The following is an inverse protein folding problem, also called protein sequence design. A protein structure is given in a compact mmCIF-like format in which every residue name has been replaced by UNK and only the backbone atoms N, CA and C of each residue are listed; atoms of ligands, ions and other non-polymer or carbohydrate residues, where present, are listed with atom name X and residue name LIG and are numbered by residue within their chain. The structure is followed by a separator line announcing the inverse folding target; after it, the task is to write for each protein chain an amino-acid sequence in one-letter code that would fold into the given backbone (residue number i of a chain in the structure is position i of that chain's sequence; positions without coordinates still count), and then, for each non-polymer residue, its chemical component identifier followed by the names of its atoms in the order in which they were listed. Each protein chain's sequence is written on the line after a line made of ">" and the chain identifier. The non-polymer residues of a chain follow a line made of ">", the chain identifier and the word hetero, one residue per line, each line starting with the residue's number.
data_IF_903840031041
#
_entry.id   IF_903840031041
#
_cell.length_a   1.000
_cell.length_b   1.000
_cell.length_c   1.000
_cell.angle_alpha   90.00
_cell.angle_beta   90.00
_cell.angle_gamma   90.00
#
_symmetry.space_group_name_H-M   'P 1'
#
loop_
_entity.id
_entity.type
_entity.pdbx_description
1 polymer ?
#
# COMPACT_ATOMS: atom_id res chain seq x y z
N UNK A 1 -7.81 43.58 52.30
CA UNK A 1 -7.07 42.61 52.01
C UNK A 1 -7.61 41.86 50.21
N UNK A 2 -7.20 41.91 49.43
CA UNK A 2 -7.28 41.11 47.83
C UNK A 2 -7.08 40.05 47.85
N UNK A 3 -9.01 39.23 47.51
CA UNK A 3 -9.17 38.22 47.03
C UNK A 3 -8.26 37.60 45.58
N UNK A 4 -7.25 36.65 45.54
CA UNK A 4 -6.76 37.17 44.09
C UNK A 4 -7.49 35.77 43.80
N UNK A 5 -8.04 36.43 42.48
CA UNK A 5 -8.86 35.37 41.55
C UNK A 5 -7.79 33.94 40.89
N UNK A 6 -8.43 32.95 41.52
CA UNK A 6 -7.47 31.93 41.08
C UNK A 6 -8.13 31.56 39.38
N UNK A 7 -7.39 31.73 38.85
CA UNK A 7 -7.41 31.23 36.56
C UNK A 7 -6.98 29.90 36.81
N UNK A 8 -8.01 28.87 36.59
CA UNK A 8 -7.84 27.99 36.37
C UNK A 8 -7.70 27.86 34.86
N UNK A 9 -6.26 27.37 34.58
CA UNK A 9 -5.78 26.92 33.21
C UNK A 9 -6.39 25.54 33.13
N UNK A 10 -7.29 25.27 32.09
CA UNK A 10 -7.69 24.33 31.07
C UNK A 10 -6.73 23.58 30.11
N UNK A 11 -5.98 23.11 30.43
CA UNK A 11 -4.92 22.70 29.03
C UNK A 11 -5.79 21.40 28.09
N UNK A 12 -6.49 22.25 27.03
CA UNK A 12 -6.76 21.03 25.81
C UNK A 12 -5.65 20.82 25.44
N UNK A 13 -5.16 19.43 26.06
CA UNK A 13 -4.41 18.58 25.02
C UNK A 13 -5.53 17.99 23.61
N UNK A 14 -4.44 18.80 22.70
CA UNK A 14 -5.30 18.07 21.74
C UNK A 14 -4.63 17.07 21.44
N UNK A 15 -5.89 16.04 20.91
CA UNK A 15 -5.15 14.76 20.58
C UNK A 15 -4.24 14.76 19.54
N UNK A 16 -3.14 14.22 19.65
CA UNK A 16 -2.24 13.48 18.84
C UNK A 16 -2.72 12.13 17.76
N UNK A 17 -3.32 12.85 16.60
CA UNK A 17 -3.52 11.71 15.67
C UNK A 17 -2.30 11.37 15.30
N UNK A 18 -1.67 10.62 15.99
CA UNK A 18 -0.96 9.65 15.69
C UNK A 18 -0.76 8.84 14.32
N UNK A 19 -0.62 9.22 12.98
CA UNK A 19 -0.83 8.39 12.21
C UNK A 19 -0.48 7.26 12.52
N UNK A 20 -0.36 5.67 12.89
CA UNK A 20 0.16 4.58 12.79
C UNK A 20 0.27 4.08 11.40
N UNK A 21 1.65 3.44 10.97
CA UNK A 21 2.12 3.27 9.68
C UNK A 21 2.32 1.75 9.47
N UNK A 22 2.61 0.74 8.82
CA UNK A 22 3.03 -0.31 8.77
C UNK A 22 4.13 -0.21 7.26
N UNK A 23 4.96 -1.06 7.06
CA UNK A 23 6.17 -1.52 5.89
C UNK A 23 5.86 -2.47 5.49
N UNK A 24 6.19 -2.79 4.41
CA UNK A 24 6.37 -4.07 4.06
C UNK A 24 6.89 -3.90 2.16
N UNK A 25 8.06 -4.83 2.39
CA UNK A 25 8.69 -4.75 1.28
C UNK A 25 8.14 -5.79 -0.14
N UNK A 26 8.53 -4.91 -1.57
CA UNK A 26 7.98 -5.79 -2.30
C UNK A 26 8.40 -7.48 -2.06
N UNK A 27 7.69 -8.56 -2.72
CA UNK A 27 8.31 -9.73 -2.64
C UNK A 27 8.99 -10.11 -3.51
N UNK A 28 8.96 -9.11 -5.14
CA UNK A 28 9.91 -9.50 -5.91
C UNK A 28 11.03 -9.32 -5.75
N UNK A 29 12.57 -10.36 -6.49
CA UNK A 29 13.79 -9.99 -6.17
C UNK A 29 14.22 -8.82 -6.80
N UNK A 30 15.48 -8.06 -6.71
CA UNK A 30 15.89 -7.23 -7.15
C UNK A 30 14.97 -6.01 -8.06
N UNK A 31 13.82 -5.85 -6.92
CA UNK A 31 12.76 -4.94 -7.05
C UNK A 31 13.32 -3.86 -5.48
N UNK A 32 13.22 -2.59 -6.10
CA UNK A 32 13.72 -2.16 -4.47
C UNK A 32 12.73 -1.04 -4.34
N UNK A 33 11.78 -1.32 -3.77
CA UNK A 33 10.34 -0.89 -3.39
C UNK A 33 9.57 -1.68 -2.02
N UNK A 34 9.54 -0.41 -1.21
CA UNK A 34 8.64 -0.51 -0.19
C UNK A 34 7.56 0.06 -0.11
N UNK A 35 6.54 -0.53 0.09
CA UNK A 35 5.22 -0.24 0.74
C UNK A 35 4.35 0.06 1.55
N UNK A 36 3.74 1.49 1.91
CA UNK A 36 3.51 1.46 3.72
C UNK A 36 1.62 1.80 3.73
N UNK A 37 1.26 1.57 4.51
CA UNK A 37 0.07 1.24 4.98
C UNK A 37 -0.55 2.13 5.98
N UNK A 38 -1.84 2.91 5.51
CA UNK A 38 -2.05 3.28 7.45
C UNK A 38 -3.07 2.81 7.90
N UNK A 39 -2.50 2.17 9.20
CA UNK A 39 -3.45 1.30 10.07
C UNK A 39 -4.68 1.46 10.29
N UNK A 40 -5.24 2.78 10.10
CA UNK A 40 -6.74 3.36 10.61
C UNK A 40 -7.53 3.36 9.40
N UNK A 41 -6.68 3.61 8.43
CA UNK A 41 -7.22 4.11 6.92
C UNK A 41 -7.52 3.71 5.92
N UNK A 42 -6.23 2.70 5.96
CA UNK A 42 -6.02 1.62 4.83
C UNK A 42 -5.46 2.15 3.62
N UNK A 43 -5.34 3.11 3.70
CA UNK A 43 -4.15 3.80 2.20
C UNK A 43 -3.36 3.50 2.63
N UNK A 44 -2.85 3.15 1.24
CA UNK A 44 -1.85 2.16 0.59
C UNK A 44 -0.68 3.45 -0.37
N UNK A 45 0.31 3.64 -0.09
CA UNK A 45 1.51 4.72 -0.82
C UNK A 45 2.88 3.51 -0.93
N UNK A 46 3.34 3.77 -1.84
CA UNK A 46 5.11 2.94 -2.03
C UNK A 46 6.02 4.22 -2.69
N UNK A 47 7.24 3.75 -1.80
CA UNK A 47 8.58 4.21 -2.08
C UNK A 47 9.52 3.21 -2.80
N UNK A 48 10.41 4.19 -3.38
CA UNK A 48 11.46 3.29 -4.12
C UNK A 48 12.74 3.77 -4.15
N UNK A 49 14.23 3.63 -4.27
CA UNK A 49 14.78 3.96 -4.89
C UNK A 49 15.06 4.77 -6.13
N UNK A 50 15.61 5.73 -6.67
CA UNK A 50 16.22 5.90 -7.92
C UNK A 50 17.25 7.04 -7.94
N UNK A 51 17.63 7.41 -9.34
CA UNK A 51 18.58 8.15 -9.11
C UNK A 51 18.17 9.69 -9.94
N UNK A 52 19.07 11.02 -9.27
CA UNK A 52 18.17 12.24 -10.09
C UNK A 52 19.31 12.12 -11.55
N UNK A 53 18.34 12.77 -11.98
CA UNK A 53 19.10 13.48 -13.58
C UNK A 53 20.33 14.09 -13.19
N UNK A 54 21.15 13.59 -14.45
CA UNK A 54 22.44 14.25 -14.26
C UNK A 54 23.46 13.34 -13.15
N UNK A 55 23.25 12.35 -12.66
CA UNK A 55 24.15 10.93 -12.14
C UNK A 55 25.18 11.77 -10.54
N UNK A 56 24.73 10.73 -9.69
CA UNK A 56 25.77 10.92 -8.38
C UNK A 56 24.79 10.78 -7.42
N UNK A 57 23.94 11.36 -6.96
CA UNK A 57 23.14 11.00 -5.82
C UNK A 57 21.35 10.50 -6.10
N UNK A 58 21.51 9.33 -5.33
CA UNK A 58 19.98 8.62 -5.00
C UNK A 58 18.89 9.13 -4.52
N UNK A 59 17.86 9.55 -4.85
CA UNK A 59 16.96 9.82 -4.64
C UNK A 59 15.43 8.83 -4.01
N UNK A 60 14.49 9.32 -3.39
CA UNK A 60 13.80 8.07 -2.70
C UNK A 60 11.93 8.64 -3.56
N UNK A 61 11.62 7.90 -4.44
CA UNK A 61 10.49 7.95 -5.42
C UNK A 61 9.22 7.66 -4.22
N UNK A 62 8.25 8.08 -4.40
CA UNK A 62 7.36 7.68 -3.85
C UNK A 62 5.66 7.95 -4.59
N UNK A 63 5.23 6.91 -4.72
CA UNK A 63 3.71 7.22 -5.51
C UNK A 63 2.66 6.99 -4.25
N UNK A 64 1.84 8.04 -4.47
CA UNK A 64 0.66 8.62 -4.13
C UNK A 64 -0.19 7.47 -3.95
N UNK A 65 -1.32 7.40 -3.64
CA UNK A 65 -2.75 6.19 -4.22
C UNK A 65 -3.08 7.35 -5.23
N UNK A 66 -4.21 5.95 -6.01
CA UNK A 66 -4.82 5.19 -6.95
C UNK A 66 -5.75 5.07 -6.65
N UNK A 67 -6.67 4.34 -7.95
CA UNK A 67 -7.65 3.44 -7.98
C UNK A 67 -7.68 2.59 -6.99
N UNK A 68 -8.67 2.34 -6.22
CA UNK A 68 -8.53 1.15 -4.48
C UNK A 68 -7.59 1.47 -3.43
N UNK A 69 -6.57 2.39 -3.86
CA UNK A 69 -5.55 2.39 -2.97
C UNK A 69 -5.60 3.56 -1.68
N UNK A 70 -6.77 4.38 -2.18
CA UNK A 70 -7.24 5.43 -1.25
C UNK A 70 -7.53 4.96 -0.10
N UNK A 71 -8.18 5.79 0.84
CA UNK A 71 -8.94 5.52 2.38
C UNK A 71 -10.04 4.45 1.80
N UNK A 72 -10.20 3.84 2.96
CA UNK A 72 -11.27 2.77 3.53
C UNK A 72 -12.12 3.43 4.23
N UNK A 73 -13.02 2.24 4.88
CA UNK A 73 -13.59 2.69 5.70
C UNK A 73 -13.02 2.14 7.17
N UNK A 74 -12.50 3.14 8.19
CA UNK A 74 -12.00 3.05 9.07
C UNK A 74 -11.81 1.32 10.23
N UNK A 75 -10.27 0.73 9.57
CA UNK A 75 -10.84 -0.23 10.51
C UNK A 75 -9.40 -0.86 10.97
N UNK A 76 -8.85 -2.05 11.17
CA UNK A 76 -7.11 -2.04 11.29
C UNK A 76 -6.32 -3.01 10.13
N UNK A 77 -5.79 -1.87 9.83
CA UNK A 77 -5.23 -2.51 8.51
C UNK A 77 -3.97 -3.24 8.38
N UNK A 78 -3.20 -3.96 7.19
CA UNK A 78 -1.82 -4.20 7.73
C UNK A 78 -1.53 -4.76 5.85
N UNK A 79 -0.35 -5.48 5.84
CA UNK A 79 0.63 -5.36 4.68
C UNK A 79 1.05 -6.72 4.67
N UNK A 80 0.88 -7.47 3.66
CA UNK A 80 1.45 -9.28 3.93
C UNK A 80 1.83 -9.52 1.85
N UNK A 81 2.77 -9.84 2.32
CA UNK A 81 3.42 -9.98 1.17
C UNK A 81 3.57 -11.85 0.79
N UNK A 82 2.92 -11.73 -0.61
CA UNK A 82 2.82 -13.30 -1.24
C UNK A 82 3.98 -14.34 -1.21
N UNK A 83 4.94 -14.03 -1.30
CA UNK A 83 5.94 -14.78 -1.22
C UNK A 83 6.78 -15.03 -2.77
N UNK A 84 6.19 -14.75 -3.61
CA UNK A 84 5.92 -14.64 -5.05
C UNK A 84 7.19 -13.82 -5.52
N UNK A 85 8.12 -14.53 -5.93
CA UNK A 85 9.14 -13.82 -6.08
C UNK A 85 9.28 -13.14 -7.72
N UNK A 86 8.51 -13.15 -8.38
CA UNK A 86 7.99 -12.54 -9.82
C UNK A 86 6.59 -11.05 -9.69
N UNK A 87 6.17 -11.10 -8.29
CA UNK A 87 5.19 -10.44 -8.12
C UNK A 87 5.61 -9.35 -7.34
N UNK A 88 5.81 -8.04 -8.29
CA UNK A 88 5.94 -6.34 -7.39
C UNK A 88 4.54 -6.56 -6.59
N UNK A 89 3.92 -6.51 -6.16
CA UNK A 89 2.60 -6.45 -5.53
C UNK A 89 2.27 -7.03 -4.20
N UNK A 90 1.83 -6.35 -3.33
CA UNK A 90 1.70 -6.48 -1.83
C UNK A 90 -0.01 -7.01 -1.78
N UNK A 91 -0.56 -7.82 -0.70
CA UNK A 91 -1.52 -7.71 -0.34
C UNK A 91 -2.19 -6.36 0.94
N UNK A 92 -2.74 -5.55 1.03
CA UNK A 92 -3.97 -5.06 1.96
C UNK A 92 -4.60 -6.00 2.48
N UNK A 93 -4.54 -6.01 4.14
CA UNK A 93 -5.29 -7.09 4.82
C UNK A 93 -5.98 -6.40 5.66
N UNK A 94 -7.40 -6.26 5.70
CA UNK A 94 -8.50 -5.47 6.79
C UNK A 94 -7.92 -6.84 7.93
N UNK A 95 -7.55 -6.90 9.28
CA UNK A 95 -7.43 -7.48 10.43
C UNK A 95 -8.91 -7.68 10.83
N UNK A 96 -9.92 -6.75 10.82
CA UNK A 96 -11.25 -7.00 11.36
C UNK A 96 -11.79 -8.13 10.60
N UNK A 97 -11.79 -7.54 9.34
CA UNK A 97 -12.96 -8.09 8.50
C UNK A 97 -12.76 -9.46 7.64
N UNK A 98 -11.24 -9.65 7.21
CA UNK A 98 -10.48 -10.72 6.73
C UNK A 98 -10.82 -10.29 5.15
N UNK A 99 -10.76 -9.07 4.81
CA UNK A 99 -10.96 -8.60 3.31
C UNK A 99 -9.25 -8.08 2.89
N UNK A 100 -8.83 -9.03 1.89
CA UNK A 100 -7.97 -8.66 1.36
C UNK A 100 -8.02 -7.72 -0.08
N UNK A 101 -7.11 -7.10 -0.39
CA UNK A 101 -7.03 -6.25 -1.58
C UNK A 101 -5.58 -6.38 -1.82
N UNK A 102 -5.30 -6.67 -3.36
CA UNK A 102 -3.58 -7.25 -3.65
C UNK A 102 -3.26 -5.21 -4.08
N UNK A 103 -2.33 -4.71 -3.95
CA UNK A 103 -2.01 -3.63 -4.54
C UNK A 103 -0.43 -4.01 -5.17
N UNK A 104 -0.06 -2.82 -6.42
CA UNK A 104 0.95 -2.75 -6.87
C UNK A 104 0.61 -1.11 -7.45
N UNK A 105 2.40 -0.62 -8.13
CA UNK A 105 2.51 0.07 -8.61
C UNK A 105 2.32 0.31 -9.97
N UNK A 106 0.98 1.24 -10.74
CA UNK A 106 1.09 1.13 -12.12
C UNK A 106 2.16 2.06 -12.31
N UNK A 107 2.69 1.54 -13.20
CA UNK A 107 4.32 2.02 -14.06
C UNK A 107 3.88 3.37 -14.94
N UNK A 108 3.04 3.63 -15.69
CA UNK A 108 2.57 4.57 -16.32
C UNK A 108 2.04 5.87 -15.61
N UNK A 109 1.24 5.59 -14.77
CA UNK A 109 0.17 6.36 -14.09
C UNK A 109 1.44 7.07 -12.72
N UNK A 110 2.10 6.73 -12.77
CA UNK A 110 3.21 6.80 -11.09
C UNK A 110 2.42 6.51 -9.76
N UNK A 111 1.35 6.03 -9.96
CA UNK A 111 0.28 5.80 -8.55
C UNK A 111 -0.15 4.24 -8.09
N UNK A 112 -0.27 3.83 -6.92
CA UNK A 112 -0.46 2.66 -6.28
C UNK A 112 -1.76 2.72 -6.54
N UNK A 113 -1.93 1.36 -7.11
CA UNK A 113 -3.62 0.74 -7.21
C UNK A 113 -3.77 -0.52 -6.07
N UNK A 114 -5.17 -0.52 -5.74
CA UNK A 114 -5.22 -1.72 -5.53
C UNK A 114 -6.96 -2.79 -6.30
N UNK A 115 -6.57 -4.02 -6.32
CA UNK A 115 -7.64 -4.06 -6.24
C UNK A 115 -8.78 -3.86 -5.61
N UNK A 116 -10.52 -4.57 -5.80
CA UNK A 116 -11.43 -4.47 -4.84
C UNK A 116 -11.16 -5.18 -3.42
N UNK A 117 -11.89 -5.24 -2.37
CA UNK A 117 -11.44 -6.03 -1.63
C UNK A 117 -12.43 -6.91 -1.48
N UNK A 118 -11.82 -8.46 -1.12
CA UNK A 118 -12.20 -9.60 -1.76
C UNK A 118 -12.15 -10.60 -0.48
N UNK A 119 -13.43 -10.96 0.19
CA UNK A 119 -13.10 -11.52 1.16
C UNK A 119 -13.25 -13.27 1.17
N UNK A 120 -12.33 -14.20 1.40
CA UNK A 120 -12.71 -15.54 1.07
C UNK A 120 -13.92 -16.26 1.57
N UNK A 121 -14.26 -15.52 2.88
CA UNK A 121 -15.92 -15.97 3.04
C UNK A 121 -16.81 -16.22 2.35
N UNK A 122 -17.11 -15.05 1.70
CA UNK A 122 -17.89 -14.73 0.44
C UNK A 122 -17.82 -14.65 -0.94
N UNK A 123 -16.32 -14.76 -0.94
CA UNK A 123 -15.69 -15.26 -2.66
C UNK A 123 -16.48 -16.42 -3.34
N UNK A 124 -16.99 -16.04 -4.04
CA UNK A 124 -17.16 -17.00 -4.66
C UNK A 124 -16.02 -17.90 -5.52
N UNK A 125 -16.51 -19.01 -5.44
CA UNK A 125 -14.53 -19.60 -6.01
C UNK A 125 -14.78 -19.15 -7.45
N UNK A 126 -13.86 -18.72 -8.00
CA UNK A 126 -12.95 -18.46 -8.97
C UNK A 126 -12.84 -19.46 -10.09
N UNK A 127 -13.62 -19.28 -11.08
CA UNK A 127 -14.12 -20.74 -11.61
C UNK A 127 -12.39 -20.89 -11.85
N UNK A 128 -12.40 -22.59 -11.69
CA UNK A 128 -11.30 -23.24 -11.91
C UNK A 128 -10.72 -22.91 -13.35
N UNK A 129 -9.36 -22.80 -13.06
CA UNK A 129 -8.90 -22.57 -14.48
C UNK A 129 -9.07 -24.06 -15.15
N UNK A 130 -9.98 -23.38 -16.55
CA UNK A 130 -9.93 -25.34 -17.36
C UNK A 130 -8.66 -25.53 -17.40
N UNK A 131 -8.50 -27.10 -16.98
CA UNK A 131 -6.71 -27.44 -17.72
C UNK A 131 -7.06 -27.31 -19.71
N UNK A 132 -6.40 -26.43 -19.72
CA UNK A 132 -6.40 -26.05 -21.45
C UNK A 132 -6.18 -25.02 -21.74
N UNK A 133 -6.59 -23.84 -21.20
CA UNK A 133 -6.39 -22.80 -21.84
C UNK A 133 -5.18 -21.96 -21.24
N UNK A 134 -3.79 -22.01 -22.07
CA UNK A 134 -2.73 -20.95 -22.22
C UNK A 134 -3.45 -19.89 -22.92
N UNK A 135 -3.75 -18.72 -21.29
CA UNK A 135 -3.65 -17.55 -21.94
C UNK A 135 -2.43 -17.20 -21.52
N UNK A 136 -2.16 -16.29 -22.86
CA UNK A 136 -1.02 -16.28 -23.06
C UNK A 136 -0.90 -15.10 -21.86
N UNK A 137 -0.21 -14.82 -21.15
CA UNK A 137 0.68 -13.69 -19.95
C UNK A 137 0.94 -12.77 -21.03
N UNK A 138 -0.17 -11.89 -21.08
CA UNK A 138 0.34 -10.61 -21.83
C UNK A 138 1.52 -9.62 -20.85
N UNK A 139 2.61 -10.38 -20.11
CA UNK A 139 3.49 -9.16 -19.84
C UNK A 139 4.14 -8.74 -21.54
N UNK A 140 3.96 -7.29 -21.97
CA UNK A 140 4.43 -6.77 -23.12
C UNK A 140 6.27 -7.29 -22.86
N UNK A 141 6.79 -8.12 -23.90
CA UNK A 141 8.30 -7.84 -23.88
C UNK A 141 8.69 -6.52 -24.05
N UNK A 142 9.41 -5.97 -22.87
CA UNK A 142 9.99 -4.68 -23.19
C UNK A 142 11.33 -5.24 -23.49
N UNK A 143 11.81 -4.36 -25.17
CA UNK A 143 12.63 -4.86 -25.97
C UNK A 143 14.11 -5.15 -24.91
N UNK A 144 15.45 -6.23 -26.09
CA UNK A 144 16.85 -6.06 -25.66
C UNK A 144 17.05 -4.88 -26.39
N UNK A 145 18.71 -4.05 -25.48
CA UNK A 145 19.08 -3.40 -26.00
C UNK A 145 20.10 -4.11 -26.69
N UNK A 146 20.88 -3.14 -28.38
CA UNK A 146 22.01 -3.81 -28.50
C UNK A 146 23.20 -3.76 -27.27
#
# INVERSE_FOLDING_TARGET
>A
MRLLSAACLILLAAPALGASFEFVPAPQIDLNRVYRVDKVTGEVTSCQYGLREGGGIGQTLCFGPGEGAGSQAPSEYGLVASRHTREAGVFRVNYRTGEMSICYVQVKEEVVVCTPQANPSTAEAAPAAQPGRTVPSATPAQGGRP
#
